data_IF_730158779419
#
_entry.id   IF_730158779419
#
_cell.length_a   1.000
_cell.length_b   1.000
_cell.length_c   1.000
_cell.angle_alpha   90.00
_cell.angle_beta   90.00
_cell.angle_gamma   90.00
#
_symmetry.space_group_name_H-M   'P 1'
#
loop_
_entity.id
_entity.type
_entity.pdbx_description
1 polymer ?
#
# COMPACT_ATOMS: atom_id res chain seq x y z
N UNK A 1 13.90 -13.11 11.09
CA UNK A 1 13.44 -12.83 9.51
C UNK A 1 13.98 -11.11 9.31
N UNK A 2 15.35 -11.08 8.77
CA UNK A 2 15.35 -9.83 8.68
C UNK A 2 14.38 -9.65 7.21
N UNK A 3 13.27 -8.23 7.45
CA UNK A 3 12.63 -7.83 6.84
C UNK A 3 13.40 -6.99 5.69
N UNK A 4 13.70 -7.14 4.80
CA UNK A 4 14.59 -6.70 3.81
C UNK A 4 13.38 -5.01 3.37
N UNK A 5 14.11 -3.82 3.80
CA UNK A 5 13.46 -2.00 3.59
C UNK A 5 13.61 -2.46 1.54
N UNK A 6 12.52 -2.20 1.30
CA UNK A 6 12.50 -2.68 -0.09
C UNK A 6 12.33 -0.70 -0.38
N UNK A 7 13.68 -0.32 -0.56
CA UNK A 7 14.38 0.94 -1.47
C UNK A 7 13.80 1.19 -3.04
N UNK A 8 12.77 2.22 -2.73
CA UNK A 8 12.65 2.54 -3.84
C UNK A 8 13.75 3.50 -4.79
N UNK A 9 14.17 3.35 -5.79
CA UNK A 9 15.18 3.55 -6.09
C UNK A 9 14.20 5.12 -7.85
N UNK A 10 13.15 5.13 -7.23
CA UNK A 10 12.62 6.32 -8.35
C UNK A 10 12.79 7.84 -7.99
N UNK A 11 12.52 8.49 -8.80
CA UNK A 11 12.85 10.33 -8.23
C UNK A 11 11.85 10.79 -7.44
N UNK A 12 12.29 11.62 -6.64
CA UNK A 12 11.04 12.21 -5.64
C UNK A 12 10.00 12.81 -6.09
N UNK A 13 9.89 13.17 -7.23
CA UNK A 13 8.69 14.25 -8.23
C UNK A 13 8.01 13.15 -8.33
N UNK A 14 8.24 12.13 -8.41
CA UNK A 14 6.83 10.46 -8.94
C UNK A 14 6.85 9.57 -7.88
N UNK A 15 6.39 10.20 -6.65
CA UNK A 15 6.67 9.02 -5.45
C UNK A 15 5.46 9.31 -4.64
N UNK A 16 4.91 8.64 -4.32
CA UNK A 16 3.49 8.09 -3.82
C UNK A 16 2.79 7.10 -4.56
N UNK A 17 3.21 6.14 -4.37
CA UNK A 17 2.57 5.22 -5.08
C UNK A 17 1.78 3.73 -4.43
N UNK A 18 0.94 3.52 -4.40
CA UNK A 18 0.44 2.18 -4.36
C UNK A 18 0.60 1.12 -5.48
N UNK A 19 1.40 -0.34 -5.50
CA UNK A 19 2.26 -1.01 -6.08
C UNK A 19 1.36 -2.30 -5.80
N UNK A 20 0.68 -3.07 -6.40
CA UNK A 20 0.10 -4.50 -6.10
C UNK A 20 0.60 -5.39 -7.53
N UNK A 21 1.02 -6.45 -6.56
CA UNK A 21 1.93 -7.71 -7.58
C UNK A 21 1.72 -9.26 -6.57
N UNK A 22 2.39 -9.66 -7.29
CA UNK A 22 2.25 -11.33 -7.06
C UNK A 22 3.78 -11.47 -6.63
N UNK A 23 4.37 -12.19 -5.60
CA UNK A 23 5.73 -12.79 -5.26
C UNK A 23 5.79 -13.96 -4.56
N UNK A 24 6.46 -15.32 -5.19
CA UNK A 24 6.24 -16.77 -4.98
C UNK A 24 4.96 -16.92 -4.64
N UNK A 25 4.02 -16.61 -5.79
CA UNK A 25 2.32 -16.49 -5.46
C UNK A 25 1.96 -16.47 -4.18
N UNK A 26 2.63 -15.66 -3.95
CA UNK A 26 1.47 -14.65 -3.07
C UNK A 26 1.31 -12.85 -3.23
N UNK A 27 -0.60 -12.86 -3.31
CA UNK A 27 -0.26 -11.20 -3.39
C UNK A 27 0.21 -10.22 -2.66
N UNK A 28 0.70 -9.21 -3.02
CA UNK A 28 1.29 -8.31 -2.27
C UNK A 28 1.05 -6.92 -2.35
N UNK A 29 0.99 -5.80 -1.69
CA UNK A 29 0.93 -4.54 -1.78
C UNK A 29 2.58 -3.76 -1.19
N UNK A 30 2.88 -3.21 -2.13
CA UNK A 30 3.80 -2.12 -1.74
C UNK A 30 3.78 -0.58 -1.75
N UNK A 31 3.93 0.06 -0.41
CA UNK A 31 3.31 1.26 -0.33
C UNK A 31 4.70 2.11 -0.55
N UNK A 32 5.33 3.06 -1.19
CA UNK A 32 5.90 3.73 -1.91
C UNK A 32 5.94 5.22 -1.72
N UNK A 33 5.80 6.35 -0.50
CA UNK A 33 5.53 7.29 -0.38
C UNK A 33 6.45 8.03 -0.14
N UNK A 34 6.74 9.04 -0.49
CA UNK A 34 7.96 10.71 0.16
C UNK A 34 8.31 10.35 1.09
N UNK A 35 10.09 10.72 1.14
CA UNK A 35 10.58 10.98 2.67
C UNK A 35 9.99 11.22 3.39
N UNK A 36 9.19 12.40 3.54
CA UNK A 36 8.39 13.32 4.62
C UNK A 36 7.32 12.63 5.34
N UNK A 37 7.18 11.43 4.79
CA UNK A 37 6.11 10.18 5.97
C UNK A 37 7.10 9.09 6.22
N UNK A 38 8.37 9.38 6.10
CA UNK A 38 9.12 8.32 6.62
C UNK A 38 9.09 8.26 7.81
N UNK A 39 9.19 7.19 8.50
CA UNK A 39 8.93 6.32 10.00
C UNK A 39 7.62 7.14 10.83
N UNK A 40 6.67 7.11 9.51
CA UNK A 40 5.16 7.11 10.21
C UNK A 40 4.47 6.09 9.69
N UNK A 41 3.39 5.93 10.64
CA UNK A 41 2.53 4.67 10.66
C UNK A 41 1.73 5.11 9.67
N UNK A 42 1.24 4.32 8.93
CA UNK A 42 0.19 4.25 7.82
C UNK A 42 -0.81 3.58 7.92
N UNK A 43 -1.98 3.41 7.82
CA UNK A 43 -3.53 2.32 7.39
C UNK A 43 -3.62 2.09 5.86
N UNK A 44 -3.58 0.75 6.02
CA UNK A 44 -3.88 0.01 4.69
C UNK A 44 -5.12 -0.42 4.60
N UNK A 45 -5.79 0.22 3.59
CA UNK A 45 -7.38 -0.23 3.41
C UNK A 45 -8.10 -0.62 2.29
N UNK A 46 -8.91 -2.05 2.20
CA UNK A 46 -9.16 -2.29 1.23
C UNK A 46 -10.98 -1.71 0.76
N UNK A 47 -11.02 -0.92 -0.15
CA UNK A 47 -12.59 -0.24 -0.18
C UNK A 47 -13.36 -1.41 -1.72
N UNK A 48 -14.23 -2.06 -0.91
CA UNK A 48 -14.89 -3.15 -1.21
C UNK A 48 -16.31 -2.66 -1.77
N UNK A 49 -17.25 -3.46 -2.82
CA UNK A 49 -18.14 -3.00 -3.27
C UNK A 49 -19.19 -4.13 -2.64
N UNK A 50 -19.90 -4.15 -1.63
CA UNK A 50 -20.75 -5.30 -1.02
C UNK A 50 -22.28 -4.70 -0.72
N UNK A 51 -23.30 -5.44 -1.39
CA UNK A 51 -24.41 -5.24 -1.68
C UNK A 51 -24.93 -3.80 -1.96
N UNK A 52 -24.64 -3.38 -2.70
CA UNK A 52 -24.92 -1.93 -3.48
C UNK A 52 -24.78 -0.49 -1.89
N UNK A 53 -23.20 -0.96 -1.37
CA UNK A 53 -22.78 0.04 -0.73
C UNK A 53 -20.97 -0.02 -0.49
N UNK A 54 -20.48 0.83 -0.47
CA UNK A 54 -18.86 1.26 -0.50
C UNK A 54 -18.49 0.66 1.33
N UNK A 55 -18.12 -0.36 1.47
CA UNK A 55 -17.36 -0.95 2.37
C UNK A 55 -15.54 -0.78 2.55
N UNK A 56 -15.13 -0.20 3.70
CA UNK A 56 -13.64 0.00 3.89
C UNK A 56 -13.54 -0.81 4.93
N UNK A 57 -12.31 -1.76 4.46
CA UNK A 57 -11.99 -2.92 5.40
C UNK A 57 -10.49 -2.77 5.78
N UNK A 58 -9.97 -2.43 7.21
CA UNK A 58 -8.75 -2.46 7.24
C UNK A 58 -7.87 -3.63 7.59
N UNK A 59 -6.95 -3.42 6.29
CA UNK A 59 -5.99 -4.46 5.87
C UNK A 59 -5.08 -4.96 6.64
N UNK A 60 -4.31 -3.38 7.07
CA UNK A 60 -2.55 -3.41 8.33
C UNK A 60 -3.03 -1.98 8.81
N UNK A 61 -2.21 -2.11 9.74
CA UNK A 61 -1.36 -0.80 10.24
C UNK A 61 0.11 -1.37 10.02
N UNK A 62 0.91 -0.33 8.98
CA UNK A 62 2.19 -0.23 8.98
C UNK A 62 3.01 0.87 9.23
N UNK A 63 4.13 0.21 9.98
CA UNK A 63 5.20 1.53 10.04
C UNK A 63 5.98 1.86 8.61
N UNK A 64 6.61 2.68 8.11
CA UNK A 64 7.50 3.19 6.95
C UNK A 64 8.19 3.25 7.97
N UNK A 65 9.25 2.70 6.92
CA UNK A 65 10.97 3.18 7.09
C UNK A 65 11.46 4.52 6.54
N UNK A 66 12.72 4.75 6.92
CA UNK A 66 12.92 6.68 6.73
C UNK A 66 12.87 6.66 5.46
N UNK A 67 12.71 6.35 4.21
CA UNK A 67 12.83 6.48 3.24
C UNK A 67 10.91 5.93 2.64
N UNK A 68 10.10 6.27 3.19
CA UNK A 68 8.60 6.36 3.37
C UNK A 68 7.97 4.81 2.60
N UNK A 69 8.70 3.79 2.77
CA UNK A 69 8.57 2.15 1.62
C UNK A 69 7.79 1.49 3.20
N UNK A 70 6.77 0.82 2.78
CA UNK A 70 6.53 -0.27 3.59
C UNK A 70 5.81 -1.44 2.99
N UNK A 71 5.83 -3.06 2.98
CA UNK A 71 5.18 -3.69 2.33
C UNK A 71 4.15 -4.33 2.79
N UNK A 72 3.35 -5.17 2.72
CA UNK A 72 2.13 -6.19 3.29
C UNK A 72 1.80 -7.59 2.27
N UNK A 73 1.84 -8.37 2.65
CA UNK A 73 0.92 -9.72 1.90
C UNK A 73 -0.57 -9.70 2.50
N UNK A 74 -0.93 -10.21 0.98
CA UNK A 74 -2.23 -9.89 1.33
C UNK A 74 -2.35 -11.51 1.66
N UNK A 75 -3.79 -11.93 2.36
CA UNK A 75 -4.34 -13.43 2.50
C UNK A 75 -5.29 -13.75 1.35
N UNK A 76 -5.19 -12.53 0.17
CA UNK A 76 -6.44 -12.92 -1.17
C UNK A 76 -5.63 -12.07 -2.20
N UNK A 77 -6.03 -12.55 -3.50
CA UNK A 77 -5.87 -11.67 -4.53
C UNK A 77 -6.65 -10.40 -4.41
N UNK A 78 -6.29 -9.15 -5.20
CA UNK A 78 -7.49 -8.40 -5.36
C UNK A 78 -8.67 -8.49 -6.28
N UNK A 79 -9.30 -8.14 -6.48
CA UNK A 79 -10.66 -8.94 -7.59
C UNK A 79 -10.77 -7.26 -8.74
N UNK A 80 -11.16 -7.35 -9.33
CA UNK A 80 -11.40 -6.01 -10.37
C UNK A 80 -11.82 -4.77 -10.19
N UNK A 81 -12.73 -4.99 -9.48
CA UNK A 81 -13.28 -3.73 -8.56
C UNK A 81 -12.87 -3.56 -7.26
N UNK A 82 -11.94 -3.98 -6.86
CA UNK A 82 -11.52 -3.87 -5.33
C UNK A 82 -10.23 -2.85 -5.24
N UNK A 83 -10.43 -2.12 -4.48
CA UNK A 83 -9.35 -0.80 -4.52
C UNK A 83 -8.65 -0.43 -3.11
N UNK A 84 -7.15 -0.38 -3.38
CA UNK A 84 -6.32 -0.25 -2.11
C UNK A 84 -6.45 1.25 -1.77
N UNK A 85 -6.25 1.48 -0.52
CA UNK A 85 -6.15 3.23 -0.11
C UNK A 85 -5.04 3.01 1.22
N UNK A 86 -4.12 3.90 1.16
CA UNK A 86 -3.45 4.30 2.41
C UNK A 86 -4.03 5.40 3.10
N UNK A 87 -3.78 5.60 4.37
CA UNK A 87 -4.15 6.74 5.51
C UNK A 87 -3.25 7.15 6.17
N UNK A 88 -2.67 8.10 6.57
CA UNK A 88 -2.30 8.88 8.07
C UNK A 88 -2.72 9.40 8.37
N UNK A 89 -2.95 9.01 9.89
CA UNK A 89 -3.47 9.75 10.54
C UNK A 89 -5.02 10.30 10.59
N UNK A 90 -5.57 9.19 9.70
CA UNK A 90 -7.25 9.26 9.52
C UNK A 90 -7.16 9.62 7.91
N UNK A 91 -6.44 10.30 7.58
CA UNK A 91 -6.33 11.13 6.08
C UNK A 91 -5.86 10.55 4.87
N UNK A 92 -6.59 10.18 3.87
CA UNK A 92 -6.23 9.65 2.76
C UNK A 92 -4.69 10.62 1.69
N UNK A 93 -4.08 9.22 1.15
CA UNK A 93 -2.53 10.18 0.56
C UNK A 93 -3.47 9.56 -0.84
N UNK A 94 -3.17 10.63 -1.63
CA UNK A 94 -3.58 10.93 -2.88
C UNK A 94 -2.28 9.79 -3.68
N UNK A 95 -2.23 8.47 -4.39
CA UNK A 95 -1.35 7.94 -4.98
C UNK A 95 -1.68 7.53 -6.60
N UNK A 96 -0.65 7.32 -7.01
CA UNK A 96 -0.99 6.55 -8.47
C UNK A 96 -0.85 4.82 -7.98
N UNK A 97 -2.07 4.56 -8.59
CA UNK A 97 -2.05 2.74 -8.12
C UNK A 97 -1.57 2.04 -9.55
N UNK A 98 -0.55 0.88 -8.96
CA UNK A 98 0.36 0.60 -10.49
C UNK A 98 -0.10 -0.83 -10.64
N UNK A 99 -0.82 -1.79 -11.16
CA UNK A 99 -0.78 -3.83 -10.74
C UNK A 99 0.47 -3.75 -11.78
N UNK A 100 1.71 -4.28 -10.88
CA UNK A 100 2.69 -4.99 -11.33
C UNK A 100 2.49 -6.41 -12.07
N UNK A 101 2.75 -6.15 -13.19
CA UNK A 101 2.43 -7.77 -14.04
C UNK A 101 3.19 -8.74 -14.12
#
# INVERSE_FOLDING_TARGET
MKKRAVISTRKPAERNRLLYGEFASKPFVLVDLKSTFGNQLVQLQLHKYVRGGNTFLNLAKLKLDEFGNASHELNEPLRKRDRIRVLIDGTKIIYHSVVLR
#
